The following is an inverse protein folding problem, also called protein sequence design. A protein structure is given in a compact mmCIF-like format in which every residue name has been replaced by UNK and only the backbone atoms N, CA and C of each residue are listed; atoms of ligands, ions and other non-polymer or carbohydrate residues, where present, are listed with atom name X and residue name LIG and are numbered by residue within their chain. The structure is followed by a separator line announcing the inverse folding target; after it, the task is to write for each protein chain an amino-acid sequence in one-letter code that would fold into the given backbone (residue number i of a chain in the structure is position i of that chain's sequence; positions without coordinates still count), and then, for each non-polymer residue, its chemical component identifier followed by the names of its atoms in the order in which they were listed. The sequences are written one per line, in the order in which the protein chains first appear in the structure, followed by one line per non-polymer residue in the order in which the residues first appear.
data_IF_308164466628
#
_entry.id   IF_308164466628
#
_cell.length_a   1.000
_cell.length_b   1.000
_cell.length_c   1.000
_cell.angle_alpha   90.00
_cell.angle_beta   90.00
_cell.angle_gamma   90.00
#
_symmetry.space_group_name_H-M   'P 1'
#
loop_
_entity.id
_entity.type
_entity.pdbx_description
1 polymer ?
#
# COMPACT_ATOMS: atom_id res chain seq x y z
N UNK A 1 5.68 -9.78 11.96
CA UNK A 1 4.57 -9.69 11.04
C UNK A 1 2.90 -9.89 11.82
N UNK A 2 2.46 -8.96 12.54
CA UNK A 2 1.28 -8.86 13.37
C UNK A 2 0.41 -9.00 11.46
N UNK A 3 0.07 -10.32 11.62
CA UNK A 3 -1.41 -10.31 10.67
C UNK A 3 -2.59 -9.53 10.15
N UNK A 4 -2.62 -8.77 9.30
CA UNK A 4 -3.48 -8.09 9.08
C UNK A 4 -4.67 -8.46 8.63
N UNK A 5 -4.83 -10.05 8.83
CA UNK A 5 -6.13 -10.94 8.79
C UNK A 5 -6.29 -10.91 10.13
N UNK A 6 -5.73 -10.46 11.13
CA UNK A 6 -6.66 -10.85 12.32
C UNK A 6 -7.23 -9.80 13.35
N UNK A 7 -7.54 -8.65 12.32
CA UNK A 7 -8.34 -7.14 12.49
C UNK A 7 -9.65 -7.76 12.34
N UNK A 8 -10.30 -7.72 12.88
CA UNK A 8 -12.03 -7.68 12.48
C UNK A 8 -12.73 -6.96 11.52
N UNK A 9 -12.43 -5.91 10.86
CA UNK A 9 -12.30 -5.10 9.31
C UNK A 9 -11.67 -5.45 8.67
N UNK A 10 -10.56 -6.35 8.73
CA UNK A 10 -9.56 -6.61 7.37
C UNK A 10 -9.83 -8.19 6.55
N UNK A 11 -10.39 -7.92 5.53
CA UNK A 11 -10.54 -9.49 4.80
C UNK A 11 -9.37 -9.79 3.89
N UNK A 12 -8.24 -10.52 4.31
CA UNK A 12 -7.25 -10.60 3.32
C UNK A 12 -7.71 -12.00 1.49
N UNK A 13 -7.71 -11.65 1.07
CA UNK A 13 -8.28 -12.47 -0.73
C UNK A 13 -7.28 -13.59 0.13
N UNK A 14 -7.56 -14.94 -0.06
CA UNK A 14 -6.77 -16.28 -0.97
C UNK A 14 -5.90 -16.14 -1.85
N UNK A 15 -4.54 -16.91 -1.53
CA UNK A 15 -4.09 -16.79 -2.73
C UNK A 15 -4.37 -17.43 -3.90
N UNK A 16 -4.11 -16.55 -4.89
CA UNK A 16 -4.70 -17.28 -6.08
C UNK A 16 -6.39 -17.25 -6.54
N UNK A 17 -7.24 -16.48 -5.82
CA UNK A 17 -8.65 -16.65 -5.70
C UNK A 17 -8.99 -15.77 -7.26
N UNK A 18 -9.83 -17.18 -7.65
CA UNK A 18 -10.60 -16.52 -9.44
C UNK A 18 -11.17 -14.75 -9.13
N UNK A 19 -11.03 -13.98 -10.11
CA UNK A 19 -11.28 -13.23 -10.08
C UNK A 19 -13.17 -12.71 -10.42
N UNK A 20 -13.57 -13.78 -10.34
CA UNK A 20 -15.30 -13.86 -10.67
C UNK A 20 -15.36 -14.18 -9.09
N UNK A 21 -14.81 -15.13 -8.56
CA UNK A 21 -15.17 -15.38 -6.92
C UNK A 21 -14.69 -14.05 -6.29
N UNK A 22 -13.91 -13.58 -6.30
CA UNK A 22 -13.81 -12.50 -5.57
C UNK A 22 -14.78 -11.33 -5.48
N UNK A 23 -15.37 -11.19 -7.00
CA UNK A 23 -16.71 -9.68 -7.42
C UNK A 23 -17.76 -10.71 -6.67
N UNK A 24 -18.04 -11.66 -6.81
CA UNK A 24 -19.20 -12.27 -6.38
C UNK A 24 -19.01 -11.86 -4.57
N UNK A 25 -17.99 -12.16 -3.89
CA UNK A 25 -18.18 -12.51 -2.30
C UNK A 25 -17.97 -10.95 -2.04
N UNK A 26 -17.36 -9.79 -2.81
CA UNK A 26 -17.59 -8.39 -2.61
C UNK A 26 -18.88 -7.46 -2.83
N UNK A 27 -19.58 -8.21 -4.03
CA UNK A 27 -20.74 -7.97 -4.28
C UNK A 27 -21.54 -8.48 -3.57
N UNK A 28 -22.39 -9.37 -2.74
CA UNK A 28 -23.09 -10.31 -1.67
C UNK A 28 -22.96 -9.81 -0.36
N UNK A 29 -21.68 -8.59 -0.12
CA UNK A 29 -21.27 -8.04 1.06
C UNK A 29 -21.42 -6.58 0.85
N UNK A 30 -21.82 -6.11 -0.09
CA UNK A 30 -22.00 -4.28 -0.31
C UNK A 30 -20.16 -4.48 -0.44
N UNK A 31 -19.00 -4.63 -0.71
CA UNK A 31 -18.01 -4.20 -0.31
C UNK A 31 -17.13 -3.56 -1.41
N UNK A 32 -16.30 -2.92 -1.05
CA UNK A 32 -15.16 -2.26 -2.43
C UNK A 32 -14.20 -3.40 -2.19
N UNK A 33 -13.52 -3.55 -3.08
CA UNK A 33 -12.21 -4.74 -3.42
C UNK A 33 -11.03 -3.12 -3.46
N UNK A 34 -9.56 -3.58 -2.83
CA UNK A 34 -8.71 -2.23 -3.10
C UNK A 34 -7.00 -3.47 -3.32
N UNK A 35 -6.26 -3.19 -4.16
CA UNK A 35 -5.51 -3.86 -4.28
C UNK A 35 -4.39 -3.09 -4.05
N UNK A 36 -3.21 -2.95 -3.06
CA UNK A 36 -2.11 -2.49 -2.76
C UNK A 36 -0.73 -3.08 -2.75
N UNK A 37 -0.13 -2.76 -3.66
CA UNK A 37 1.56 -2.93 -4.13
C UNK A 37 2.63 -1.35 -4.18
N UNK A 38 3.34 -2.16 -3.37
CA UNK A 38 4.67 -1.55 -2.36
C UNK A 38 5.50 -1.39 -3.72
N UNK A 39 6.32 -0.46 -3.88
CA UNK A 39 7.83 -0.67 -4.73
C UNK A 39 8.83 0.63 -4.02
N UNK A 40 9.84 0.37 -3.91
CA UNK A 40 10.80 1.24 -3.98
C UNK A 40 11.52 2.02 -5.16
N UNK A 41 11.30 2.88 -5.47
CA UNK A 41 11.53 3.59 -6.68
C UNK A 41 13.17 4.11 -6.28
N UNK A 42 13.81 4.05 -5.15
CA UNK A 42 14.92 4.64 -4.99
C UNK A 42 15.51 4.09 -3.51
N UNK A 43 16.32 3.78 -3.76
CA UNK A 43 17.73 3.20 -1.85
C UNK A 43 18.67 3.60 -2.65
N UNK A 44 19.21 5.06 -1.33
CA UNK A 44 20.29 5.47 -1.61
C UNK A 44 21.45 5.37 0.15
N UNK A 45 22.50 4.76 0.02
CA UNK A 45 22.93 3.96 0.74
C UNK A 45 24.38 4.66 0.86
N UNK A 46 24.82 6.02 1.43
CA UNK A 46 26.37 6.60 1.28
C UNK A 46 26.82 7.05 2.60
N UNK A 47 28.21 7.46 2.75
CA UNK A 47 28.69 7.95 3.92
C UNK A 47 27.64 9.01 4.67
N UNK A 48 26.88 9.48 3.67
CA UNK A 48 25.76 10.73 4.70
C UNK A 48 24.67 9.99 5.35
N UNK A 49 24.00 8.73 4.80
CA UNK A 49 23.83 7.72 5.51
C UNK A 49 22.78 7.20 4.43
N UNK A 50 21.16 6.69 5.10
CA UNK A 50 20.33 6.22 4.23
C UNK A 50 19.47 6.98 3.95
N UNK A 51 18.91 7.33 2.50
CA UNK A 51 17.81 7.95 1.96
C UNK A 51 16.54 6.65 0.98
N UNK A 52 15.62 6.68 1.10
CA UNK A 52 14.60 6.11 0.87
C UNK A 52 13.57 6.59 -0.21
N UNK A 53 12.65 6.62 -1.14
CA UNK A 53 11.19 6.72 -1.76
C UNK A 53 10.89 5.51 -1.98
N UNK A 54 9.81 5.80 -1.71
CA UNK A 54 8.81 4.28 -2.03
C UNK A 54 7.78 4.56 -3.02
N UNK A 55 6.71 4.37 -3.53
CA UNK A 55 5.71 4.34 -4.47
C UNK A 55 4.67 3.11 -3.87
N UNK A 56 3.67 3.52 -3.27
CA UNK A 56 2.33 2.68 -2.91
C UNK A 56 1.08 2.79 -4.44
N UNK A 57 1.01 2.20 -4.95
CA UNK A 57 0.05 1.63 -6.24
C UNK A 57 -1.27 1.48 -5.13
N UNK A 58 -2.17 1.93 -5.37
CA UNK A 58 -3.82 1.87 -4.99
C UNK A 58 -4.57 1.53 -6.10
N UNK A 59 -5.28 0.57 -6.38
CA UNK A 59 -5.91 -0.07 -7.78
C UNK A 59 -7.23 -0.97 -6.95
N UNK A 60 -8.04 -1.04 -7.75
CA UNK A 60 -9.24 -1.65 -7.44
C UNK A 60 -9.06 -3.22 -7.92
N UNK A 61 -10.19 -3.96 -6.83
CA UNK A 61 -9.81 -5.43 -6.73
C UNK A 61 -10.98 -6.05 -7.58
N UNK A 62 -11.12 -7.15 -8.41
CA UNK A 62 -10.29 -7.62 -9.28
C UNK A 62 -9.97 -6.81 -10.61
N UNK A 63 -10.26 -5.79 -10.56
CA UNK A 63 -10.04 -5.24 -12.05
C UNK A 63 -8.60 -4.75 -12.08
N UNK A 64 -8.52 -4.52 -11.45
CA UNK A 64 -6.87 -3.48 -11.08
C UNK A 64 -6.74 -2.40 -11.57
N UNK A 65 -7.88 -1.47 -11.59
CA UNK A 65 -8.01 -0.25 -12.40
C UNK A 65 -7.34 0.85 -11.11
N UNK A 66 -6.02 1.49 -11.71
CA UNK A 66 -5.58 2.30 -11.03
C UNK A 66 -6.10 3.65 -10.20
N UNK A 67 -6.01 3.39 -8.93
CA UNK A 67 -7.12 4.78 -8.18
C UNK A 67 -6.08 5.76 -7.62
N UNK A 68 -5.05 5.08 -6.90
CA UNK A 68 -3.82 6.37 -6.41
C UNK A 68 -2.80 5.93 -6.57
N UNK A 69 -1.79 6.59 -6.80
CA UNK A 69 -0.47 6.11 -6.41
C UNK A 69 0.56 7.58 -5.01
N UNK A 70 0.48 6.78 -3.87
CA UNK A 70 1.13 7.33 -2.92
C UNK A 70 2.22 7.32 -2.74
N UNK A 71 3.40 8.67 -2.91
CA UNK A 71 4.74 8.67 -2.27
C UNK A 71 4.84 8.62 -0.84
N UNK A 72 6.36 7.64 -0.79
CA UNK A 72 6.66 8.01 0.46
C UNK A 72 8.34 8.02 0.70
N UNK A 73 8.91 8.80 1.23
CA UNK A 73 10.06 8.92 1.86
C UNK A 73 10.43 9.18 3.13
N UNK A 74 11.91 8.54 3.08
CA UNK A 74 12.89 9.05 4.52
C UNK A 74 13.63 9.00 4.20
N UNK A 75 14.01 9.58 5.48
CA UNK A 75 16.38 9.12 5.55
C UNK A 75 16.29 9.09 6.88
N UNK A 76 17.74 8.66 7.18
CA UNK A 76 18.42 8.56 8.53
C UNK A 76 19.69 9.09 8.33
N UNK A 77 20.12 9.82 9.01
CA UNK A 77 21.87 10.82 8.95
C UNK A 77 22.41 9.90 9.45
N UNK A 78 23.94 9.39 8.88
CA UNK A 78 24.96 8.93 9.44
C UNK A 78 24.75 7.50 10.00
N UNK A 79 23.68 6.73 9.43
CA UNK A 79 23.93 5.33 9.29
C UNK A 79 24.89 4.55 8.63
N UNK A 80 25.30 3.32 9.22
CA UNK A 80 26.67 2.11 8.97
C UNK A 80 26.03 0.74 8.96
N UNK A 81 24.61 0.69 8.32
CA UNK A 81 24.17 -0.87 8.42
C UNK A 81 23.09 -1.26 7.42
N UNK A 82 22.78 -2.51 7.24
CA UNK A 82 21.42 -2.72 6.75
C UNK A 82 20.19 -2.90 7.26
N UNK A 83 20.35 -2.64 9.11
CA UNK A 83 19.17 -2.37 10.03
C UNK A 83 18.83 -1.29 9.97
N UNK A 84 19.65 -0.27 9.19
CA UNK A 84 19.19 1.24 9.27
C UNK A 84 18.61 1.25 7.88
N UNK A 85 18.97 0.79 6.24
CA UNK A 85 17.81 0.46 5.71
C UNK A 85 16.20 0.23 5.63
N UNK A 86 16.56 -0.88 6.12
CA UNK A 86 14.92 -1.40 6.44
C UNK A 86 14.28 -0.32 7.17
N UNK A 87 14.93 -0.11 9.00
CA UNK A 87 13.83 1.17 9.49
C UNK A 87 13.96 1.94 9.01
N UNK A 88 14.37 2.94 7.23
CA UNK A 88 14.14 3.81 6.01
C UNK A 88 13.04 3.33 5.22
N UNK A 89 13.29 1.82 5.09
CA UNK A 89 11.92 1.70 4.37
C UNK A 89 10.69 1.82 5.05
N UNK A 90 10.71 1.05 6.09
CA UNK A 90 9.32 1.24 7.04
C UNK A 90 9.01 2.13 7.08
N UNK A 91 9.43 3.08 7.58
CA UNK A 91 9.31 4.61 7.55
C UNK A 91 8.99 5.27 6.40
N UNK A 92 9.50 5.10 5.41
CA UNK A 92 9.13 5.41 3.91
C UNK A 92 7.80 5.07 3.87
N UNK A 93 7.28 3.76 3.68
CA UNK A 93 6.20 3.07 3.63
C UNK A 93 5.42 3.89 4.48
N UNK A 94 5.28 3.91 5.90
CA UNK A 94 4.00 4.19 6.82
C UNK A 94 4.21 5.92 6.38
N UNK A 95 5.04 6.54 5.76
CA UNK A 95 4.87 7.89 5.26
C UNK A 95 3.62 7.87 4.35
N UNK A 96 3.85 7.09 2.99
CA UNK A 96 2.89 6.82 2.03
C UNK A 96 1.83 6.34 2.76
N UNK A 97 1.81 5.75 3.72
CA UNK A 97 0.36 4.88 3.67
C UNK A 97 -0.35 5.88 4.77
N UNK A 98 -0.05 6.95 5.23
CA UNK A 98 -0.68 7.67 6.20
C UNK A 98 -1.55 8.42 5.77
N UNK A 99 -1.22 8.41 3.97
CA UNK A 99 -2.53 9.05 3.09
C UNK A 99 -3.52 8.05 2.26
N UNK A 100 -3.58 6.88 2.98
CA UNK A 100 -4.44 5.81 2.44
C UNK A 100 -5.84 6.04 2.20
N UNK A 101 -6.25 6.38 3.48
CA UNK A 101 -7.77 6.66 4.04
C UNK A 101 -8.19 7.69 3.28
N UNK A 102 -7.45 8.90 3.07
CA UNK A 102 -7.62 10.37 2.23
C UNK A 102 -7.78 9.96 0.63
N UNK A 103 -6.75 8.88 0.10
CA UNK A 103 -6.83 8.19 -1.31
C UNK A 103 -8.42 7.11 -1.56
N UNK A 104 -8.41 6.39 -0.90
CA UNK A 104 -9.43 5.12 -0.58
C UNK A 104 -10.62 6.31 -0.54
N UNK A 105 -10.82 7.31 0.16
CA UNK A 105 -12.42 8.10 -0.11
C UNK A 105 -12.30 8.98 -1.08
N UNK A 106 -11.36 9.48 -2.06
CA UNK A 106 -11.41 10.27 -2.93
C UNK A 106 -11.60 8.72 -4.69
N UNK A 107 -10.90 8.18 -4.35
CA UNK A 107 -11.26 7.23 -5.17
C UNK A 107 -12.65 6.67 -5.03
N UNK A 108 -13.81 6.56 -3.97
CA UNK A 108 -14.83 6.63 -3.96
C UNK A 108 -15.96 7.50 -4.17
N UNK A 109 -15.37 8.88 -3.95
CA UNK A 109 -16.32 9.53 -4.62
C UNK A 109 -16.23 9.78 -5.75
N UNK A 110 -14.90 9.37 -6.69
CA UNK A 110 -14.95 9.57 -8.35
C UNK A 110 -16.01 8.19 -8.55
N UNK A 111 -16.09 7.21 -8.30
CA UNK A 111 -16.65 6.05 -8.47
C UNK A 111 -18.28 6.38 -8.34
N UNK A 112 -18.55 6.79 -7.59
CA UNK A 112 -20.37 7.28 -7.44
C UNK A 112 -20.85 8.37 -8.09
N UNK A 113 -19.51 9.16 -8.86
CA UNK A 113 -20.03 10.38 -9.96
C UNK A 113 -20.78 9.54 -11.16
N UNK A 114 -21.79 10.18 -11.33
CA UNK A 114 -22.25 9.09 -13.10
C UNK A 114 -21.70 9.58 -14.11
#
# INVERSE_FOLDING_TARGET
TAALGAMSEVRVAPAGEAPARAQAALAASGLRGYAIRASIESLVEDAAGVRVKVSVVVSTYPDEAMRAILRGSAALPGGRGTGDAQAVVEAALRSALRRLDGALQAADARAAAP
#
